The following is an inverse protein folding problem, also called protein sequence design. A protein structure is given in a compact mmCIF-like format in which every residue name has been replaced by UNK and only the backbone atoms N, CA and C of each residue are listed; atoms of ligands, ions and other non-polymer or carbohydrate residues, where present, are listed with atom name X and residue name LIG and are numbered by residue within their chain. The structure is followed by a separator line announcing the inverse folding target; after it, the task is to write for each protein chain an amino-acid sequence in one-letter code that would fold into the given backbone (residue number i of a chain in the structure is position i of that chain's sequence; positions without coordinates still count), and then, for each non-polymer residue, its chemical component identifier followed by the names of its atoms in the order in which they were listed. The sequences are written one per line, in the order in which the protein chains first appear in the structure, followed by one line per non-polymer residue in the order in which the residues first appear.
data_IF_521469814449
#
_entry.id   IF_521469814449
#
_cell.length_a   1.000
_cell.length_b   1.000
_cell.length_c   1.000
_cell.angle_alpha   90.00
_cell.angle_beta   90.00
_cell.angle_gamma   90.00
#
_symmetry.space_group_name_H-M   'P 1'
#
loop_
_entity.id
_entity.type
_entity.pdbx_description
1 polymer ?
#
# COMPACT_ATOMS: atom_id res chain seq x y z
N UNK A 1 -10.60 8.24 -7.47
CA UNK A 1 -10.91 6.64 -7.78
C UNK A 1 -11.96 6.57 -7.83
N UNK A 2 -13.17 5.80 -8.34
CA UNK A 2 -14.05 5.36 -7.94
C UNK A 2 -13.52 3.79 -7.19
N UNK A 3 -14.49 4.08 -5.98
CA UNK A 3 -14.35 2.73 -5.11
C UNK A 3 -14.58 1.69 -5.53
N UNK A 4 -15.71 1.15 -6.61
CA UNK A 4 -15.75 0.38 -7.23
C UNK A 4 -15.15 -0.18 -8.11
N UNK A 5 -14.42 0.30 -8.90
CA UNK A 5 -13.31 0.13 -9.81
C UNK A 5 -11.88 -0.28 -8.96
N UNK A 6 -11.60 0.33 -8.28
CA UNK A 6 -10.29 0.25 -7.20
C UNK A 6 -10.90 -1.91 -6.61
N UNK A 7 -11.55 -1.70 -6.30
CA UNK A 7 -12.57 -3.19 -5.54
C UNK A 7 -12.53 -4.10 -6.79
N UNK A 8 -12.47 -4.21 -7.94
CA UNK A 8 -12.73 -4.76 -8.66
C UNK A 8 -10.98 -4.96 -9.81
N UNK A 9 -10.08 -3.75 -9.64
CA UNK A 9 -8.86 -4.13 -9.73
C UNK A 9 -7.78 -4.61 -8.76
N UNK A 10 -8.30 -4.51 -7.58
CA UNK A 10 -7.44 -5.66 -7.01
C UNK A 10 -7.89 -6.87 -6.32
N UNK A 11 -9.27 -7.21 -6.87
CA UNK A 11 -9.82 -8.87 -7.05
C UNK A 11 -9.30 -9.15 -8.28
N UNK A 12 -9.24 -8.23 -9.60
CA UNK A 12 -8.23 -8.61 -10.46
C UNK A 12 -6.53 -8.86 -10.59
N UNK A 13 -6.21 -7.99 -10.33
CA UNK A 13 -4.49 -7.91 -10.27
C UNK A 13 -3.88 -8.32 -8.61
N UNK A 14 -4.59 -7.87 -7.54
CA UNK A 14 -3.91 -8.07 -6.23
C UNK A 14 -4.84 -9.10 -5.16
N UNK A 15 -5.49 -9.89 -6.35
CA UNK A 15 -6.44 -10.96 -4.92
C UNK A 15 -6.19 -11.10 -3.62
N UNK A 16 -5.07 -11.36 -3.37
CA UNK A 16 -4.33 -11.31 -1.40
C UNK A 16 -4.75 -9.84 -1.11
N UNK A 17 -4.55 -9.10 -1.75
CA UNK A 17 -4.86 -7.26 -0.77
C UNK A 17 -6.66 -7.66 -0.92
N UNK A 18 -7.05 -7.53 -1.69
CA UNK A 18 -8.68 -8.15 -1.39
C UNK A 18 -9.26 -8.91 -0.28
N UNK A 19 -8.59 -10.01 -0.19
CA UNK A 19 -8.83 -11.14 0.66
C UNK A 19 -8.48 -10.30 2.15
N UNK A 20 -7.26 -10.09 2.09
CA UNK A 20 -7.01 -9.32 3.23
C UNK A 20 -7.73 -8.30 3.52
N UNK A 21 -7.93 -7.51 2.31
CA UNK A 21 -9.50 -6.47 2.77
C UNK A 21 -8.60 -5.16 2.81
N UNK A 22 -7.55 -4.94 2.48
CA UNK A 22 -6.63 -3.51 2.24
C UNK A 22 -7.29 -2.89 2.05
N UNK A 23 -7.23 -1.51 2.14
CA UNK A 23 -7.98 -0.25 1.57
C UNK A 23 -7.72 0.86 1.69
N UNK A 24 -7.43 1.75 0.00
CA UNK A 24 -6.86 2.98 0.25
C UNK A 24 -8.24 3.64 1.14
N UNK A 25 -7.55 4.95 2.00
CA UNK A 25 -8.37 5.50 2.78
C UNK A 25 -8.30 6.98 2.63
N UNK A 26 -7.01 7.66 1.79
CA UNK A 26 -6.82 8.53 1.14
C UNK A 26 -5.31 7.99 0.18
N UNK A 27 -5.59 9.14 -0.78
CA UNK A 27 -4.81 9.21 -1.91
C UNK A 27 -4.66 10.36 -2.58
N UNK A 28 -3.27 11.11 -2.83
CA UNK A 28 -3.05 12.58 -3.35
C UNK A 28 -1.76 12.67 -3.78
N UNK A 29 -1.41 13.17 -4.44
CA UNK A 29 -0.08 13.37 -4.57
C UNK A 29 0.99 13.34 -3.52
N UNK A 30 0.96 13.49 -2.18
CA UNK A 30 1.81 14.25 -1.07
C UNK A 30 2.09 12.14 -0.45
N UNK A 31 0.43 12.09 -0.07
CA UNK A 31 0.48 10.86 0.55
C UNK A 31 -0.35 9.73 0.22
N UNK A 32 -0.37 8.47 0.79
CA UNK A 32 -1.37 7.20 0.83
C UNK A 32 -1.38 6.77 1.56
N UNK A 33 -2.64 6.81 2.34
CA UNK A 33 -3.27 5.83 3.76
C UNK A 33 -3.98 4.85 3.15
N UNK A 34 -3.41 3.34 3.78
CA UNK A 34 -3.76 1.98 3.66
C UNK A 34 -4.35 1.10 4.51
N UNK A 35 -5.66 0.93 4.86
CA UNK A 35 -6.74 0.30 6.07
C UNK A 35 -6.34 -0.85 5.79
N UNK A 36 -6.36 -1.60 6.76
CA UNK A 36 -6.48 -2.91 6.91
C UNK A 36 -7.87 -3.19 8.18
N UNK A 37 -8.40 -4.10 7.93
CA UNK A 37 -9.07 -4.53 8.64
C UNK A 37 -8.77 -5.86 9.23
N UNK A 38 -8.64 -5.90 10.22
CA UNK A 38 -8.98 -6.92 11.49
C UNK A 38 -9.80 -7.58 11.29
N UNK A 39 -9.52 -9.40 11.17
CA UNK A 39 -10.67 -10.04 10.52
C UNK A 39 -9.54 -11.47 10.71
N UNK A 40 -9.93 -12.82 11.62
CA UNK A 40 -9.60 -14.07 11.31
C UNK A 40 -8.82 -13.67 10.50
N UNK A 41 -9.13 -13.88 9.03
CA UNK A 41 -8.00 -14.33 7.83
C UNK A 41 -6.87 -13.52 7.92
N UNK A 42 -6.63 -12.39 8.92
CA UNK A 42 -5.56 -11.56 9.23
C UNK A 42 -4.94 -12.16 10.37
N UNK A 43 -5.37 -12.55 10.90
CA UNK A 43 -4.94 -13.04 12.15
C UNK A 43 -3.76 -13.89 12.32
N UNK A 44 -2.61 -14.16 12.84
CA UNK A 44 -1.47 -14.99 13.27
C UNK A 44 -1.81 -15.75 14.78
N UNK A 45 -1.31 -17.48 15.35
CA UNK A 45 -1.54 -17.77 16.22
C UNK A 45 -1.39 -16.92 17.51
N UNK A 46 -0.63 -15.69 17.42
CA UNK A 46 -0.58 -15.06 18.76
C UNK A 46 -1.46 -13.53 18.75
N UNK A 47 -3.06 -14.33 18.30
CA UNK A 47 -4.28 -12.85 18.17
C UNK A 47 -3.51 -11.85 18.04
N UNK A 48 -3.22 -11.59 16.84
CA UNK A 48 -2.64 -10.39 15.95
C UNK A 48 -2.67 -10.40 14.62
N UNK A 49 -2.03 -9.30 13.95
CA UNK A 49 -2.23 -9.38 13.06
C UNK A 49 -1.05 -9.86 12.20
N UNK A 50 -1.10 -11.00 10.94
CA UNK A 50 0.21 -11.70 10.72
C UNK A 50 0.94 -10.88 10.17
N UNK A 51 2.17 -11.07 10.07
CA UNK A 51 3.18 -9.40 9.47
C UNK A 51 2.85 -9.53 8.09
N UNK A 52 3.39 -10.83 7.43
CA UNK A 52 3.05 -10.57 5.80
C UNK A 52 1.49 -9.48 5.52
N UNK A 53 0.54 -9.73 6.27
CA UNK A 53 -0.57 -8.46 5.65
C UNK A 53 -0.20 -7.36 6.02
N UNK A 54 0.65 -6.88 6.78
CA UNK A 54 1.27 -5.55 7.65
C UNK A 54 2.52 -5.65 6.33
N UNK A 55 3.40 -5.88 5.85
CA UNK A 55 4.22 -5.77 4.99
C UNK A 55 3.60 -5.55 3.44
N UNK A 56 2.41 -6.23 3.03
CA UNK A 56 1.62 -6.05 2.20
C UNK A 56 1.09 -4.51 2.40
N UNK A 57 0.69 -4.20 3.57
CA UNK A 57 -0.32 -2.94 3.45
C UNK A 57 1.06 -1.48 3.64
N UNK A 58 1.83 -1.76 4.11
CA UNK A 58 2.99 -1.39 3.89
C UNK A 58 3.30 -0.87 2.57
N UNK A 59 3.90 -2.27 1.90
CA UNK A 59 4.36 -1.73 0.79
C UNK A 59 3.46 -1.15 0.06
N UNK A 60 2.08 -1.30 -0.28
CA UNK A 60 0.98 -0.77 -1.12
C UNK A 60 0.94 0.64 -0.59
N UNK A 61 1.09 0.98 0.33
CA UNK A 61 0.81 2.40 0.72
C UNK A 61 1.69 3.44 0.30
N UNK A 62 3.41 2.82 -0.15
CA UNK A 62 4.18 2.90 -1.27
C UNK A 62 4.25 3.23 -2.47
N UNK A 63 3.93 1.82 -3.12
CA UNK A 63 3.72 1.58 -4.37
C UNK A 63 2.37 2.07 -4.60
N UNK A 64 1.35 2.07 -4.23
CA UNK A 64 0.12 3.32 -4.68
C UNK A 64 0.42 4.40 -5.03
N UNK A 65 1.52 5.52 -4.10
CA UNK A 65 1.60 6.74 -3.78
C UNK A 65 3.01 6.95 -4.85
N UNK A 66 3.73 5.98 -5.50
CA UNK A 66 4.57 6.07 -6.37
C UNK A 66 3.65 6.48 -8.08
N UNK A 67 3.08 5.17 -8.09
CA UNK A 67 2.54 5.20 -9.39
C UNK A 67 0.91 6.15 -9.59
N UNK A 68 0.53 6.63 -8.53
CA UNK A 68 -0.10 7.83 -8.70
C UNK A 68 1.03 9.02 -8.85
N UNK A 69 2.08 9.17 -8.34
CA UNK A 69 2.80 10.19 -9.59
C UNK A 69 3.71 9.82 -10.47
N UNK A 70 3.77 8.84 -10.61
CA UNK A 70 4.09 8.34 -12.12
C UNK A 70 3.39 8.32 -13.40
N UNK A 71 1.71 8.33 -13.00
CA UNK A 71 0.61 8.61 -13.97
C UNK A 71 0.60 9.92 -14.80
N UNK A 72 0.85 9.70 -15.77
CA UNK A 72 0.56 10.53 -17.09
C UNK A 72 1.62 10.58 -17.41
N UNK A 73 2.99 11.03 -16.46
CA UNK A 73 4.29 11.23 -16.90
C UNK A 73 5.40 10.51 -18.46
N UNK A 74 5.69 11.43 -19.05
CA UNK A 74 6.78 11.05 -20.46
C UNK A 74 8.41 11.29 -20.28
N UNK A 75 8.88 10.06 -20.41
CA UNK A 75 8.77 8.96 -20.80
C UNK A 75 7.89 8.09 -19.35
N UNK A 76 7.20 6.89 -19.74
CA UNK A 76 6.57 6.50 -18.93
C UNK A 76 7.50 5.36 -17.87
N UNK A 77 7.09 5.34 -16.82
CA UNK A 77 8.21 4.72 -15.95
C UNK A 77 7.09 3.13 -15.03
N UNK A 78 8.23 2.62 -15.18
CA UNK A 78 7.91 0.81 -14.56
C UNK A 78 8.52 1.09 -13.42
N UNK A 79 8.56 0.47 -11.94
CA UNK A 79 8.08 0.47 -11.18
C UNK A 79 8.18 -1.42 -10.21
N UNK A 80 9.27 -1.73 -9.25
CA UNK A 80 9.44 -2.58 -8.59
C UNK A 80 10.22 -2.87 -7.41
N UNK A 81 9.74 -3.84 -7.17
CA UNK A 81 10.24 -3.48 -5.71
C UNK A 81 11.30 -4.16 -5.46
N UNK A 82 12.41 -3.56 -4.53
CA UNK A 82 14.02 -4.34 -4.78
C UNK A 82 14.04 -4.48 -3.64
N UNK A 83 13.85 -3.83 -2.46
CA UNK A 83 13.82 -4.16 -1.26
C UNK A 83 12.90 -3.68 -0.22
N UNK A 84 12.86 -4.50 0.53
CA UNK A 84 11.56 -3.85 1.82
C UNK A 84 11.91 -4.16 3.14
N UNK A 85 12.39 -2.98 3.99
CA UNK A 85 12.69 -3.30 5.30
C UNK A 85 11.64 -2.67 6.31
N UNK A 86 11.76 -3.39 7.36
CA UNK A 86 10.36 -3.16 8.51
C UNK A 86 10.75 -3.46 10.27
N UNK A 87 10.41 -2.78 10.95
CA UNK A 87 10.79 -2.86 12.35
C UNK A 87 9.15 -3.40 13.04
N UNK A 88 8.97 -4.53 13.98
CA UNK A 88 7.42 -4.41 14.25
C UNK A 88 7.86 -3.80 16.03
N UNK A 89 7.17 -3.20 16.37
CA UNK A 89 7.62 -2.31 17.67
C UNK A 89 6.57 -3.00 18.51
N UNK A 90 5.42 -3.14 17.79
CA UNK A 90 3.88 -3.52 18.69
C UNK A 90 3.14 -4.43 17.94
N UNK A 91 2.68 -5.30 18.85
CA UNK A 91 1.50 -6.44 18.05
C UNK A 91 0.45 -5.41 17.65
N UNK A 92 -0.44 -5.76 16.74
CA UNK A 92 -1.57 -5.13 15.74
C UNK A 92 -3.02 -6.09 16.17
N UNK A 93 -3.45 -5.60 17.49
CA UNK A 93 -4.53 -6.62 17.54
C UNK A 93 -6.20 -5.35 17.11
N UNK A 94 -5.80 -5.20 16.19
CA UNK A 94 -6.89 -4.20 15.78
C UNK A 94 -6.99 -3.39 14.31
N UNK A 95 -7.92 -2.75 13.78
CA UNK A 95 -7.11 -2.34 12.94
C UNK A 95 -6.77 -1.04 12.62
N UNK A 96 -5.73 -1.19 11.53
CA UNK A 96 -4.21 -0.49 11.13
C UNK A 96 -4.44 0.38 9.95
N UNK A 97 -3.87 1.96 9.70
CA UNK A 97 -3.48 2.48 9.13
C UNK A 97 -2.17 2.06 8.66
N UNK A 98 -1.55 2.20 7.64
CA UNK A 98 -0.03 2.57 6.95
C UNK A 98 0.16 3.53 6.25
N UNK A 99 0.59 4.60 6.64
CA UNK A 99 0.53 5.93 5.57
C UNK A 99 1.90 6.27 4.98
N UNK A 100 2.35 6.31 3.89
CA UNK A 100 3.38 6.97 2.89
C UNK A 100 3.26 8.63 2.96
N UNK A 101 3.78 8.91 3.60
CA UNK A 101 3.88 10.48 3.26
C UNK A 101 4.78 11.16 2.70
N UNK A 102 5.72 10.32 2.30
CA UNK A 102 6.96 10.59 1.46
C UNK A 102 6.43 11.39 -0.06
N UNK A 103 5.56 11.99 -0.75
CA UNK A 103 5.29 11.67 -2.21
C UNK A 103 6.14 12.67 -2.62
N UNK A 104 6.65 13.84 -1.84
CA UNK A 104 7.84 14.38 -2.59
C UNK A 104 9.45 14.12 -2.94
N UNK A 105 9.57 13.21 -2.07
CA UNK A 105 10.59 12.34 -2.33
C UNK A 105 10.34 11.19 -3.31
N UNK A 106 9.25 10.55 -3.58
CA UNK A 106 8.62 9.91 -4.73
C UNK A 106 8.89 10.88 -6.13
N UNK A 107 8.46 12.30 -6.13
CA UNK A 107 8.31 12.72 -7.08
C UNK A 107 9.47 13.37 -7.36
N UNK A 108 10.59 13.59 -6.49
CA UNK A 108 11.91 13.42 -6.80
C UNK A 108 12.69 12.24 -7.49
N UNK A 109 12.49 11.10 -7.09
CA UNK A 109 12.92 9.60 -7.51
C UNK A 109 12.60 9.63 -8.89
N UNK A 110 11.45 10.13 -9.56
CA UNK A 110 10.70 9.64 -10.29
C UNK A 110 11.46 10.54 -11.26
N UNK A 111 11.73 12.31 -11.04
CA UNK A 111 12.13 13.24 -11.79
C UNK A 111 13.15 12.86 -11.90
N UNK A 112 14.37 12.04 -11.33
CA UNK A 112 15.84 12.08 -11.64
C UNK A 112 15.83 10.69 -12.47
N UNK A 113 14.76 9.39 -12.51
CA UNK A 113 15.09 8.88 -13.26
C UNK A 113 14.25 8.98 -14.87
N UNK A 114 14.18 9.78 -15.32
CA UNK A 114 13.07 10.46 -16.45
C UNK A 114 14.28 10.86 -17.51
#
# INVERSE_FOLDING_TARGET
MHPIKYRLFLFSKLPMAFLAGLRITELDESKCTIYVKYRWLNTNPFASMYFAVQAMAAEMSTGVLCLANIHGRKPGCSMLVVQMDAQFQKRVTGHVHFTCPDGAMAQAAIDKAI
#
